data_IF_469205114337
#
_entry.id   IF_469205114337
#
_cell.length_a   1.000
_cell.length_b   1.000
_cell.length_c   1.000
_cell.angle_alpha   90.00
_cell.angle_beta   90.00
_cell.angle_gamma   90.00
#
_symmetry.space_group_name_H-M   'P 1'
#
loop_
_entity.id
_entity.type
_entity.pdbx_description
1 polymer ?
#
# COMPACT_ATOMS: atom_id res chain seq x y z
N UNK A 1 59.89 27.57 -18.52
CA UNK A 1 59.31 27.84 -19.77
C UNK A 1 58.28 27.19 -20.22
N UNK A 2 57.18 27.98 -20.60
CA UNK A 2 56.04 27.51 -21.45
C UNK A 2 56.53 28.26 -22.82
N UNK A 3 55.72 28.25 -23.71
CA UNK A 3 54.69 29.36 -24.31
C UNK A 3 53.64 28.18 -25.11
N UNK A 4 52.59 29.37 -24.67
CA UNK A 4 51.21 28.84 -25.52
C UNK A 4 51.29 29.29 -27.10
N UNK A 5 50.41 29.14 -27.65
CA UNK A 5 50.38 29.70 -29.45
C UNK A 5 49.08 28.33 -29.89
N UNK A 6 47.93 29.26 -30.54
CA UNK A 6 46.94 30.87 -30.39
C UNK A 6 45.79 30.31 -31.43
N UNK A 7 45.01 31.09 -30.61
CA UNK A 7 43.46 30.87 -31.65
C UNK A 7 43.53 31.78 -32.95
N UNK A 8 42.75 31.31 -33.89
CA UNK A 8 42.65 32.54 -35.21
C UNK A 8 41.24 32.05 -35.59
N UNK A 9 40.66 33.04 -34.82
CA UNK A 9 38.76 33.41 -35.94
C UNK A 9 39.30 34.09 -37.31
N UNK A 10 38.53 34.28 -38.25
CA UNK A 10 37.60 35.01 -39.38
C UNK A 10 37.40 34.10 -40.47
N UNK A 11 35.78 34.28 -40.68
CA UNK A 11 34.85 35.06 -41.69
C UNK A 11 35.52 34.64 -43.02
N UNK A 12 34.49 34.44 -44.11
CA UNK A 12 33.51 34.35 -44.03
C UNK A 12 32.35 34.05 -45.83
N UNK A 13 31.69 33.36 -45.63
CA UNK A 13 30.54 33.44 -46.63
C UNK A 13 30.64 32.88 -48.42
N UNK A 14 29.73 32.61 -48.70
CA UNK A 14 29.33 32.16 -50.33
C UNK A 14 29.30 30.51 -50.72
N UNK A 15 28.92 29.38 -50.60
CA UNK A 15 27.00 29.51 -51.56
C UNK A 15 27.54 28.54 -52.42
N UNK A 16 26.62 27.49 -52.28
CA UNK A 16 26.26 26.63 -53.19
C UNK A 16 26.10 25.02 -52.95
N UNK A 17 24.36 24.63 -52.47
CA UNK A 17 24.14 23.54 -52.66
C UNK A 17 25.19 22.26 -52.49
N UNK A 18 24.86 21.24 -51.71
CA UNK A 18 25.10 19.66 -51.95
C UNK A 18 24.61 18.87 -50.68
N UNK A 19 23.29 18.38 -50.65
CA UNK A 19 22.96 17.32 -50.01
C UNK A 19 23.58 16.88 -49.01
N UNK A 20 23.01 17.34 -47.31
CA UNK A 20 22.92 16.68 -46.56
C UNK A 20 22.65 14.61 -46.56
N UNK A 21 23.36 13.91 -46.70
CA UNK A 21 23.29 12.28 -46.36
C UNK A 21 22.98 12.22 -45.17
N UNK A 22 21.69 12.38 -44.36
CA UNK A 22 21.12 11.37 -43.10
C UNK A 22 21.30 10.19 -43.00
N UNK A 23 22.04 9.54 -42.85
CA UNK A 23 22.57 7.87 -42.53
C UNK A 23 21.36 7.39 -41.22
N UNK A 24 20.47 6.78 -41.64
CA UNK A 24 19.61 7.13 -40.68
C UNK A 24 19.64 5.34 -40.30
N UNK A 25 20.38 4.70 -39.46
CA UNK A 25 20.27 3.47 -38.74
C UNK A 25 18.91 2.68 -38.14
N UNK A 26 17.97 1.74 -39.26
CA UNK A 26 16.90 1.71 -38.62
C UNK A 26 16.75 0.71 -37.32
N UNK A 27 17.94 0.50 -36.60
CA UNK A 27 17.78 -0.66 -35.56
C UNK A 27 18.30 0.07 -34.22
N UNK A 28 17.49 0.75 -33.37
CA UNK A 28 17.15 0.92 -31.88
C UNK A 28 16.18 2.18 -31.33
N UNK A 29 15.09 2.06 -31.67
CA UNK A 29 13.99 3.44 -31.18
C UNK A 29 12.73 2.84 -31.05
N UNK A 30 12.74 1.50 -30.44
CA UNK A 30 11.13 1.70 -30.34
C UNK A 30 10.98 1.09 -28.68
N UNK A 31 11.71 0.34 -28.32
CA UNK A 31 11.38 0.15 -26.24
C UNK A 31 11.36 1.08 -25.93
N UNK A 32 12.33 2.65 -26.21
CA UNK A 32 12.45 3.68 -24.82
C UNK A 32 11.21 4.59 -25.39
N UNK A 33 10.59 4.72 -26.47
CA UNK A 33 9.54 5.60 -27.19
C UNK A 33 8.32 5.14 -25.98
N UNK A 34 8.00 3.67 -26.22
CA UNK A 34 6.62 3.03 -25.94
C UNK A 34 6.41 3.20 -23.96
N UNK A 35 7.93 3.00 -23.89
CA UNK A 35 8.10 2.80 -21.99
C UNK A 35 7.92 4.24 -21.56
N UNK A 36 8.16 5.48 -22.34
CA UNK A 36 8.18 7.16 -22.15
C UNK A 36 6.64 7.54 -22.38
N UNK A 37 6.10 6.87 -23.28
CA UNK A 37 4.40 6.59 -23.65
C UNK A 37 3.96 6.25 -22.01
N UNK A 38 4.26 4.93 -21.97
CA UNK A 38 3.04 4.05 -20.79
C UNK A 38 3.62 4.74 -19.65
N UNK A 39 4.86 5.40 -19.22
CA UNK A 39 5.12 6.71 -17.85
C UNK A 39 4.40 7.60 -18.37
N UNK A 40 4.34 8.12 -19.12
CA UNK A 40 3.61 9.51 -19.15
C UNK A 40 2.07 9.23 -18.84
N UNK A 41 1.31 7.94 -19.51
CA UNK A 41 0.28 7.87 -19.54
C UNK A 41 -0.20 7.29 -18.22
N UNK A 42 0.64 6.69 -17.23
CA UNK A 42 0.35 6.72 -16.09
C UNK A 42 0.66 7.92 -15.51
N UNK A 43 1.57 8.66 -15.46
CA UNK A 43 1.67 9.18 -14.83
C UNK A 43 0.65 10.43 -15.22
N UNK A 44 -0.37 10.95 -16.30
CA UNK A 44 -1.21 11.95 -16.67
C UNK A 44 -2.55 10.93 -15.91
N UNK A 45 -2.80 9.77 -15.86
CA UNK A 45 -4.05 9.23 -15.30
C UNK A 45 -3.78 9.11 -13.45
N UNK A 46 -2.77 9.62 -12.87
CA UNK A 46 -1.96 9.54 -11.61
C UNK A 46 -3.18 10.67 -11.50
N UNK A 47 -2.15 12.14 -11.71
CA UNK A 47 -2.63 13.02 -11.37
C UNK A 47 -3.95 13.92 -11.95
N UNK A 48 -4.43 12.98 -12.57
CA UNK A 48 -5.70 13.56 -13.12
C UNK A 48 -6.91 12.92 -12.38
N UNK A 49 -6.90 12.19 -11.44
CA UNK A 49 -7.31 11.46 -10.59
C UNK A 49 -8.80 11.99 -10.07
N UNK A 50 -10.08 11.77 -10.24
CA UNK A 50 -10.95 12.42 -9.31
C UNK A 50 -10.66 12.59 -7.45
N UNK A 51 -10.86 13.84 -7.06
CA UNK A 51 -10.84 13.71 -5.29
C UNK A 51 -10.94 12.62 -4.79
N UNK A 52 -12.04 12.08 -5.18
CA UNK A 52 -11.98 10.72 -3.80
C UNK A 52 -11.03 9.46 -4.67
N UNK A 53 -10.11 9.86 -5.46
CA UNK A 53 -9.10 8.99 -5.31
C UNK A 53 -8.02 9.79 -4.82
N UNK A 54 -7.74 10.73 -4.95
CA UNK A 54 -6.31 11.51 -4.32
C UNK A 54 -6.00 10.66 -2.59
N UNK A 55 -5.12 10.19 -2.96
CA UNK A 55 -4.09 9.65 -1.17
C UNK A 55 -4.77 10.43 -0.27
N UNK A 56 -5.37 9.08 0.61
CA UNK A 56 -5.03 9.34 2.02
C UNK A 56 -4.40 10.54 2.58
N UNK A 57 -4.46 11.31 2.97
CA UNK A 57 -3.57 12.65 3.44
C UNK A 57 -2.74 12.55 4.50
N UNK A 58 -3.24 11.18 5.37
CA UNK A 58 -2.47 10.64 6.69
C UNK A 58 -1.08 10.09 6.35
N UNK A 59 0.24 10.56 7.17
CA UNK A 59 0.89 9.77 7.03
C UNK A 59 2.11 10.95 5.92
N UNK A 60 2.34 12.06 5.64
CA UNK A 60 2.97 12.81 4.47
C UNK A 60 3.76 12.45 4.26
N UNK A 61 4.91 12.21 5.65
CA UNK A 61 6.12 11.92 5.69
C UNK A 61 6.48 10.08 5.55
N UNK A 62 7.21 9.92 4.69
CA UNK A 62 7.69 8.86 4.49
C UNK A 62 8.79 8.27 6.06
N UNK A 63 9.33 6.83 5.11
CA UNK A 63 10.08 6.88 6.34
C UNK A 63 11.72 7.82 6.51
N UNK A 64 12.22 7.95 7.64
CA UNK A 64 13.11 9.36 7.35
C UNK A 64 14.52 8.38 7.46
N UNK A 65 14.73 7.56 8.24
CA UNK A 65 15.63 6.81 8.22
C UNK A 65 15.77 5.17 7.91
N UNK A 66 16.85 4.64 7.45
CA UNK A 66 17.18 3.43 7.32
C UNK A 66 16.54 2.45 8.65
N UNK A 67 16.72 3.28 9.82
CA UNK A 67 16.20 1.83 11.10
C UNK A 67 14.79 2.03 11.13
N UNK A 68 14.07 3.46 10.75
CA UNK A 68 13.08 3.05 10.87
C UNK A 68 12.15 2.26 9.78
N UNK A 69 12.44 2.44 8.49
CA UNK A 69 12.25 1.24 7.16
C UNK A 69 12.56 0.29 7.46
N UNK A 70 13.67 -0.28 8.07
CA UNK A 70 13.78 -1.70 9.06
C UNK A 70 12.95 -2.46 9.71
N UNK A 71 12.62 -1.37 10.73
CA UNK A 71 11.49 -1.24 11.55
C UNK A 71 10.09 -1.83 10.76
N UNK A 72 9.99 -0.91 10.00
CA UNK A 72 8.37 -0.66 9.30
C UNK A 72 8.17 -2.29 8.48
N UNK A 73 9.53 -2.44 7.73
CA UNK A 73 9.36 -3.67 7.00
C UNK A 73 9.35 -4.96 8.07
N UNK A 74 9.91 -4.83 9.33
CA UNK A 74 10.14 -6.05 10.17
C UNK A 74 8.75 -6.26 10.87
N UNK A 75 8.14 -5.34 11.17
CA UNK A 75 6.68 -5.00 11.47
C UNK A 75 5.54 -5.78 10.72
N UNK A 76 5.96 -5.59 9.99
CA UNK A 76 5.06 -5.90 8.62
C UNK A 76 4.96 -7.61 8.19
N UNK A 77 6.31 -8.16 8.27
CA UNK A 77 6.17 -9.54 8.49
C UNK A 77 5.01 -10.68 9.28
N UNK A 78 4.86 -10.10 10.56
CA UNK A 78 3.58 -10.75 10.88
C UNK A 78 2.46 -10.79 10.49
N UNK A 79 2.08 -10.02 9.34
CA UNK A 79 0.42 -10.18 8.55
C UNK A 79 0.95 -11.51 7.32
N UNK A 80 2.09 -11.43 7.03
CA UNK A 80 2.74 -12.65 6.24
C UNK A 80 1.99 -14.00 7.27
N UNK A 81 3.07 -13.96 8.00
CA UNK A 81 3.00 -15.12 9.08
C UNK A 81 1.64 -15.36 9.60
N UNK A 82 0.82 -14.61 10.07
CA UNK A 82 -0.89 -14.55 10.63
C UNK A 82 -1.68 -14.99 9.30
N UNK A 83 -1.61 -14.44 7.85
CA UNK A 83 -1.88 -15.25 6.86
C UNK A 83 -1.52 -16.46 6.48
N UNK A 84 -0.05 -17.48 6.95
CA UNK A 84 -0.37 -18.18 6.57
C UNK A 84 -0.62 -19.44 7.82
N UNK A 85 -0.72 -18.65 9.42
CA UNK A 85 -1.09 -19.98 10.26
C UNK A 85 -3.03 -19.25 10.04
N UNK A 86 -3.70 -18.84 9.11
CA UNK A 86 -5.08 -18.69 9.36
C UNK A 86 -6.19 -19.18 8.48
N UNK A 87 -7.05 -19.95 9.58
CA UNK A 87 -7.46 -20.88 8.82
C UNK A 87 -8.35 -20.99 7.54
N UNK A 88 -8.34 -22.12 6.52
CA UNK A 88 -8.83 -22.50 5.04
C UNK A 88 -9.67 -23.46 5.02
N UNK A 89 -10.29 -23.53 6.17
CA UNK A 89 -11.29 -24.55 5.43
C UNK A 89 -12.43 -24.57 4.70
N UNK A 90 -12.82 -23.01 3.97
CA UNK A 90 -13.80 -22.89 2.73
C UNK A 90 -13.09 -21.83 2.40
N UNK A 91 -13.44 -21.26 0.89
CA UNK A 91 -12.95 -20.63 0.13
C UNK A 91 -12.89 -19.14 0.25
N UNK A 92 -13.87 -18.62 0.84
CA UNK A 92 -14.18 -17.44 1.51
C UNK A 92 -12.80 -17.65 2.74
N UNK A 93 -12.58 -18.24 3.59
CA UNK A 93 -11.31 -18.25 4.41
C UNK A 93 -10.07 -18.39 3.69
N UNK A 94 -9.96 -18.97 2.63
CA UNK A 94 -8.01 -19.09 2.16
C UNK A 94 -8.34 -17.84 0.97
N UNK A 95 -8.84 -16.94 0.66
CA UNK A 95 -9.07 -15.44 0.32
C UNK A 95 -8.78 -15.23 1.39
N UNK A 96 -9.77 -14.66 2.71
CA UNK A 96 -9.22 -14.00 3.34
C UNK A 96 -7.78 -14.17 4.00
N UNK A 97 -6.74 -15.20 4.00
CA UNK A 97 -5.96 -15.95 4.76
C UNK A 97 -4.55 -15.35 3.66
N UNK A 98 -5.25 -15.28 2.14
CA UNK A 98 -4.29 -15.14 1.29
C UNK A 98 -4.00 -13.38 0.88
N UNK A 99 -5.43 -12.48 1.24
CA UNK A 99 -5.21 -11.12 1.50
C UNK A 99 -4.46 -10.56 2.57
N UNK A 100 -4.14 -11.55 3.43
CA UNK A 100 -3.44 -10.93 4.82
C UNK A 100 -1.67 -11.38 5.12
N UNK A 101 -1.80 -12.27 3.66
CA UNK A 101 -0.30 -12.21 3.05
C UNK A 101 0.12 -11.29 2.38
N UNK A 102 -0.83 -10.75 1.47
CA UNK A 102 -0.91 -9.00 0.46
C UNK A 102 -0.61 -8.53 1.23
N UNK A 103 -1.02 -7.96 2.40
CA UNK A 103 -1.15 -6.79 3.32
C UNK A 103 0.20 -6.96 3.94
N UNK A 104 1.11 -8.32 4.38
CA UNK A 104 2.67 -7.97 4.97
C UNK A 104 3.38 -7.77 3.24
N UNK A 105 3.11 -8.43 2.33
CA UNK A 105 3.89 -7.73 1.36
C UNK A 105 3.54 -6.30 0.58
N UNK A 106 2.29 -5.97 0.87
CA UNK A 106 2.35 -4.90 -0.11
C UNK A 106 3.07 -3.84 1.09
N UNK A 107 2.47 -3.96 2.64
CA UNK A 107 3.16 -2.97 3.40
C UNK A 107 4.82 -3.09 3.36
N UNK A 108 5.53 -4.41 2.82
CA UNK A 108 7.19 -4.23 2.95
C UNK A 108 7.40 -3.88 1.48
N UNK A 109 6.44 -3.62 0.73
CA UNK A 109 7.29 -3.13 -0.69
C UNK A 109 6.95 -1.41 -0.45
N UNK A 110 6.22 -1.49 0.11
CA UNK A 110 5.79 0.22 0.31
C UNK A 110 6.66 0.78 1.11
N UNK A 111 7.15 0.57 2.09
CA UNK A 111 7.56 1.04 3.36
C UNK A 111 9.92 0.55 2.89
N UNK A 112 9.69 -0.40 1.86
CA UNK A 112 11.44 -0.13 1.27
C UNK A 112 11.65 0.52 -0.22
N UNK A 113 10.07 1.37 -0.38
CA UNK A 113 10.18 2.20 -1.59
C UNK A 113 11.14 3.23 -1.56
N UNK A 114 10.96 4.17 -2.51
CA UNK A 114 11.47 5.68 -2.47
C UNK A 114 10.57 6.36 -3.41
N UNK A 115 10.59 7.68 -3.71
CA UNK A 115 10.37 8.47 -4.59
C UNK A 115 8.84 8.37 -5.56
N UNK A 116 8.62 8.44 -6.29
CA UNK A 116 7.16 8.21 -7.19
C UNK A 116 6.87 6.91 -6.98
N UNK A 117 7.35 5.70 -6.93
CA UNK A 117 7.02 4.48 -6.58
C UNK A 117 6.06 4.73 -5.35
N UNK A 118 6.68 5.14 -4.45
CA UNK A 118 6.46 5.08 -3.20
C UNK A 118 4.62 5.11 -2.93
N UNK A 119 4.10 6.37 -3.87
CA UNK A 119 3.00 6.85 -3.45
C UNK A 119 2.11 5.82 -4.16
N UNK A 120 2.34 5.06 -5.21
CA UNK A 120 1.66 4.04 -5.97
C UNK A 120 1.72 2.88 -5.02
N UNK A 121 2.92 2.38 -4.45
CA UNK A 121 2.86 1.61 -3.34
C UNK A 121 2.47 1.50 -2.02
N UNK A 122 2.02 2.97 -1.35
CA UNK A 122 0.99 3.23 -0.76
C UNK A 122 -0.18 2.81 -0.50
N UNK A 123 -1.09 3.55 -1.95
CA UNK A 123 -2.19 3.10 -2.16
C UNK A 123 -2.51 1.66 -2.63
N UNK A 124 -1.69 0.98 -2.93
CA UNK A 124 -1.21 -0.83 -2.71
C UNK A 124 -1.89 -0.90 -1.18
N UNK A 125 -1.14 -0.64 -0.57
CA UNK A 125 -0.72 -1.03 0.89
C UNK A 125 -2.11 -0.76 1.53
N UNK A 126 -2.85 0.27 1.37
CA UNK A 126 -4.12 0.77 2.15
C UNK A 126 -5.04 -0.04 1.40
N UNK A 127 -5.17 -0.07 -0.13
CA UNK A 127 -6.27 -0.93 -1.14
C UNK A 127 -6.41 -1.95 -0.12
N UNK A 128 -4.86 -3.16 0.03
CA UNK A 128 -4.81 -4.42 0.51
C UNK A 128 -5.28 -4.33 2.08
N UNK A 129 -4.89 -3.67 3.06
CA UNK A 129 -5.68 -3.29 4.29
C UNK A 129 -7.16 -4.00 4.02
N UNK A 130 -7.40 -2.83 3.23
CA UNK A 130 -9.23 -2.49 3.23
C UNK A 130 -9.62 -3.67 2.81
N UNK A 131 -8.87 -4.06 1.52
CA UNK A 131 -9.15 -5.95 0.92
C UNK A 131 -9.36 -6.73 1.85
N UNK A 132 -8.38 -7.00 2.97
CA UNK A 132 -8.26 -8.34 3.85
C UNK A 132 -9.29 -8.09 4.83
N UNK A 133 -9.59 -6.57 5.05
CA UNK A 133 -11.07 -6.48 6.02
C UNK A 133 -12.10 -6.96 5.54
N UNK A 134 -12.56 -6.72 4.07
CA UNK A 134 -13.75 -6.85 3.13
C UNK A 134 -13.75 -8.90 3.35
N UNK A 135 -12.78 -9.34 3.21
CA UNK A 135 -12.39 -10.58 2.69
C UNK A 135 -12.95 -10.84 4.43
N UNK A 136 -12.58 -10.69 5.75
CA UNK A 136 -12.46 -11.26 6.82
C UNK A 136 -13.71 -10.92 7.29
N UNK A 137 -14.75 -10.17 7.09
CA UNK A 137 -15.97 -9.67 7.24
C UNK A 137 -16.99 -10.85 6.27
N UNK A 138 -16.19 -11.10 5.19
CA UNK A 138 -17.07 -12.39 4.39
C UNK A 138 -17.23 -13.65 5.09
N UNK A 139 -15.81 -14.04 5.34
CA UNK A 139 -15.36 -15.41 6.43
C UNK A 139 -15.93 -15.70 7.05
N UNK A 140 -16.55 -14.48 8.15
CA UNK A 140 -17.15 -14.17 9.70
C UNK A 140 -18.64 -14.41 9.33
N UNK A 141 -18.96 -14.18 7.84
CA UNK A 141 -20.63 -13.70 8.04
C UNK A 141 -21.23 -15.45 6.98
N UNK A 142 -22.14 -15.75 7.66
CA UNK A 142 -23.08 -16.63 6.61
C UNK A 142 -24.09 -15.94 5.34
N UNK A 143 -24.88 -15.10 5.82
CA UNK A 143 -25.64 -14.09 4.95
C UNK A 143 -24.78 -13.19 4.41
N UNK A 144 -24.46 -12.98 2.98
CA UNK A 144 -23.64 -12.43 2.24
C UNK A 144 -24.53 -11.34 1.56
N UNK A 145 -24.53 -10.35 2.15
CA UNK A 145 -25.42 -9.20 1.13
C UNK A 145 -24.42 -8.76 0.54
N UNK A 146 -25.12 -9.37 -0.97
CA UNK A 146 -24.02 -9.37 -2.04
C UNK A 146 -23.64 -7.64 -2.70
N UNK A 147 -25.04 -6.69 -2.39
CA UNK A 147 -24.53 -5.25 -2.55
C UNK A 147 -23.63 -4.56 -2.09
N UNK A 148 -23.39 -4.95 -0.04
CA UNK A 148 -22.40 -4.43 -0.12
C UNK A 148 -21.06 -4.85 -0.39
N UNK A 149 -20.81 -6.45 -0.64
CA UNK A 149 -19.49 -6.40 -1.07
C UNK A 149 -19.59 -6.10 -2.91
N UNK A 150 -20.30 -6.04 -3.36
CA UNK A 150 -20.42 -5.03 -4.83
C UNK A 150 -19.86 -3.67 -4.46
N UNK A 151 -20.41 -3.09 -3.57
CA UNK A 151 -20.53 -1.66 -3.20
C UNK A 151 -18.83 -1.33 -2.84
N UNK A 152 -18.07 -1.73 -2.00
CA UNK A 152 -16.99 -2.17 -1.34
C UNK A 152 -15.87 -2.51 -2.40
N UNK A 153 -16.31 -3.23 -3.67
CA UNK A 153 -15.45 -3.76 -4.36
C UNK A 153 -15.27 -2.54 -5.17
N UNK A 154 -16.51 -1.82 -5.69
CA UNK A 154 -16.31 -0.56 -6.17
C UNK A 154 -15.62 0.24 -5.92
N UNK A 155 -15.95 0.82 -4.05
CA UNK A 155 -15.01 1.77 -3.45
C UNK A 155 -13.95 1.21 -2.96
N UNK A 156 -12.86 0.15 -3.01
CA UNK A 156 -11.94 -0.17 -2.46
C UNK A 156 -10.82 0.98 -3.16
N UNK A 157 -10.77 0.95 -4.66
CA UNK A 157 -9.79 1.72 -5.20
C UNK A 157 -9.63 3.09 -4.97
N UNK A 158 -10.94 3.32 -4.43
CA UNK A 158 -11.33 5.02 -4.34
C UNK A 158 -11.22 5.42 -2.58
N UNK A 159 -11.55 4.22 -1.45
CA UNK A 159 -12.32 4.85 -0.24
C UNK A 159 -11.68 3.84 0.38
N UNK A 160 -10.34 3.76 0.23
CA UNK A 160 -10.07 2.10 1.54
C UNK A 160 -10.34 2.79 2.81
N UNK A 161 -10.13 3.17 2.73
CA UNK A 161 -10.22 3.62 4.72
C UNK A 161 -11.80 3.47 5.09
N UNK A 162 -12.72 3.82 4.59
CA UNK A 162 -13.90 4.03 4.46
C UNK A 162 -14.72 2.49 4.44
N UNK A 163 -14.41 1.81 3.20
CA UNK A 163 -14.40 0.43 3.16
C UNK A 163 -13.95 -0.49 4.68
N UNK A 164 -12.32 0.22 4.47
CA UNK A 164 -11.47 -0.97 6.16
C UNK A 164 -12.71 -0.40 7.62
N UNK A 165 -13.25 0.91 8.02
CA UNK A 165 -14.16 1.21 8.93
C UNK A 165 -15.41 0.70 8.96
N UNK A 166 -16.04 0.49 8.20
CA UNK A 166 -17.28 -0.40 7.95
C UNK A 166 -17.02 -1.62 8.14
N UNK A 167 -16.31 -2.00 7.36
CA UNK A 167 -15.80 -3.87 7.36
C UNK A 167 -15.49 -4.21 8.66
N UNK A 168 -14.41 -3.43 10.00
CA UNK A 168 -13.66 -3.85 11.02
C UNK A 168 -14.98 -3.60 11.82
N UNK A 169 -15.45 -2.35 11.69
CA UNK A 169 -16.83 -2.23 12.74
C UNK A 169 -17.55 -3.35 12.73
N UNK A 170 -18.28 -4.07 11.38
CA UNK A 170 -19.09 -4.91 11.15
C UNK A 170 -18.31 -6.09 11.91
N UNK A 171 -17.30 -6.74 11.48
CA UNK A 171 -16.38 -7.64 12.09
C UNK A 171 -16.23 -7.37 13.69
N UNK A 172 -15.96 -6.72 14.95
CA UNK A 172 -16.17 -6.35 15.98
C UNK A 172 -17.11 -6.55 16.51
N UNK A 173 -18.57 -6.23 15.76
CA UNK A 173 -19.67 -6.64 16.48
C UNK A 173 -20.29 -8.11 15.91
N UNK A 174 -19.39 -8.86 15.10
CA UNK A 174 -19.45 -9.78 15.21
C UNK A 174 -18.43 -10.73 16.14
N UNK A 175 -17.73 -10.34 16.27
CA UNK A 175 -16.70 -10.37 17.60
C UNK A 175 -17.23 -10.70 19.08
N UNK A 176 -17.45 -9.46 19.47
CA UNK A 176 -18.08 -9.52 20.63
C UNK A 176 -19.56 -10.16 20.50
N UNK A 177 -20.44 -10.45 19.75
CA UNK A 177 -21.29 -11.24 19.74
C UNK A 177 -21.09 -12.68 20.03
N UNK A 178 -20.27 -13.10 19.53
CA UNK A 178 -19.42 -14.31 19.53
C UNK A 178 -18.80 -14.65 20.90
N UNK A 179 -17.97 -13.36 21.33
CA UNK A 179 -17.39 -13.55 22.59
C UNK A 179 -18.47 -13.84 23.83
N UNK A 180 -19.62 -13.26 23.74
CA UNK A 180 -20.60 -13.03 24.76
C UNK A 180 -21.05 -14.62 24.84
N UNK A 181 -21.22 -15.67 24.10
CA UNK A 181 -21.34 -16.64 23.94
C UNK A 181 -20.38 -17.93 24.44
N UNK A 182 -18.99 -17.62 24.08
CA UNK A 182 -17.96 -18.78 23.91
C UNK A 182 -16.93 -17.71 25.20
N UNK A 183 -16.69 -18.40 26.21
CA UNK A 183 -16.07 -17.81 27.19
C UNK A 183 -14.30 -18.29 26.53
N UNK A 184 -14.14 -19.22 26.27
CA UNK A 184 -12.95 -18.90 24.75
C UNK A 184 -12.31 -17.20 24.00
N UNK A 185 -13.61 -16.95 23.55
CA UNK A 185 -13.61 -16.10 22.29
C UNK A 185 -13.19 -14.69 23.75
N UNK A 186 -14.00 -14.54 24.70
CA UNK A 186 -13.48 -13.58 25.37
C UNK A 186 -12.54 -12.65 25.68
N UNK A 187 -11.09 -13.59 26.26
CA UNK A 187 -10.22 -13.19 26.31
C UNK A 187 -9.37 -12.80 25.57
N UNK A 188 -9.85 -13.59 24.13
CA UNK A 188 -9.66 -13.23 22.41
C UNK A 188 -10.02 -11.85 22.13
N UNK A 189 -10.87 -11.48 22.43
CA UNK A 189 -11.98 -10.02 22.22
C UNK A 189 -11.16 -9.35 23.38
N UNK A 190 -11.07 -8.91 24.04
CA UNK A 190 -10.16 -8.41 25.04
C UNK A 190 -8.53 -7.93 24.54
N UNK A 191 -8.10 -9.08 24.37
CA UNK A 191 -7.26 -8.55 23.31
C UNK A 191 -7.18 -7.84 22.46
N UNK A 192 -8.10 -8.24 21.16
CA UNK A 192 -8.49 -8.03 20.30
C UNK A 192 -8.95 -6.10 20.69
N UNK A 193 -9.94 -5.66 21.54
CA UNK A 193 -10.05 -4.28 22.06
C UNK A 193 -8.66 -3.39 22.28
N UNK A 194 -8.15 -3.67 23.09
CA UNK A 194 -7.13 -3.44 23.46
C UNK A 194 -5.92 -3.43 22.66
N UNK A 195 -5.47 -4.04 21.65
CA UNK A 195 -4.50 -3.71 20.25
C UNK A 195 -5.18 -2.64 19.46
N UNK A 196 -6.77 -3.47 18.80
CA UNK A 196 -7.24 -1.69 18.42
C UNK A 196 -7.03 -0.81 18.74
N UNK A 197 -7.24 -0.47 20.18
CA UNK A 197 -7.54 1.27 20.97
C UNK A 197 -6.10 1.51 20.87
N UNK A 198 -5.21 0.71 20.88
CA UNK A 198 -4.18 0.95 21.18
C UNK A 198 -3.56 1.29 19.71
N UNK A 199 -3.85 0.60 18.48
CA UNK A 199 -3.57 0.71 17.13
C UNK A 199 -3.93 2.01 16.14
N UNK A 200 -5.32 2.44 16.81
CA UNK A 200 -6.00 3.72 16.77
C UNK A 200 -5.34 4.97 17.03
N UNK A 201 -5.14 4.51 18.51
CA UNK A 201 -4.26 5.91 19.23
C UNK A 201 -2.93 6.29 18.03
N UNK A 202 -1.60 4.80 18.00
CA UNK A 202 -0.85 4.85 17.23
C UNK A 202 -1.07 5.89 15.55
N UNK A 203 -2.05 5.24 14.98
CA UNK A 203 -2.66 5.43 13.71
C UNK A 203 -2.56 7.57 13.92
N UNK A 204 -3.26 7.64 14.87
CA UNK A 204 -3.68 9.11 15.20
C UNK A 204 -2.42 9.68 15.17
N UNK A 205 -1.56 9.27 16.38
CA UNK A 205 -0.53 9.85 16.80
C UNK A 205 0.59 9.81 15.29
N UNK A 206 0.61 9.11 14.60
CA UNK A 206 1.55 8.85 13.48
C UNK A 206 1.44 10.26 12.47
N UNK A 207 -0.18 10.69 12.34
CA UNK A 207 -0.17 11.65 12.02
C UNK A 207 0.12 13.25 12.84
N UNK A 208 -0.15 13.18 14.02
CA UNK A 208 -0.02 14.17 14.90
C UNK A 208 1.67 14.32 15.05
N UNK A 209 2.54 13.62 15.19
CA UNK A 209 3.56 13.72 15.53
C UNK A 209 4.29 13.12 14.78
N UNK A 210 4.44 13.35 13.42
CA UNK A 210 5.55 13.07 12.47
C UNK A 210 7.01 12.95 12.47
N UNK A 211 7.36 13.74 13.37
CA UNK A 211 8.69 14.22 13.56
C UNK A 211 9.30 12.54 14.65
N UNK A 212 8.57 12.09 15.19
CA UNK A 212 8.57 10.96 16.29
C UNK A 212 9.18 9.60 15.61
N UNK A 213 10.38 9.02 15.80
CA UNK A 213 10.21 7.71 14.94
C UNK A 213 9.53 6.58 15.29
N UNK A 214 9.47 5.74 14.68
CA UNK A 214 9.04 4.31 15.00
C UNK A 214 7.34 3.99 15.53
N UNK A 215 6.80 5.12 15.79
CA UNK A 215 5.13 5.31 16.12
C UNK A 215 4.39 3.97 14.82
N UNK A 216 4.42 4.41 13.26
CA UNK A 216 4.31 3.49 12.33
C UNK A 216 4.46 2.00 12.51
N UNK A 217 5.62 1.67 13.17
CA UNK A 217 5.83 0.13 13.39
C UNK A 217 4.77 -0.23 14.64
N UNK A 218 5.37 0.79 15.78
CA UNK A 218 4.40 0.33 17.08
C UNK A 218 2.92 -0.11 16.19
N UNK A 219 1.91 0.92 15.65
CA UNK A 219 0.92 0.44 14.58
C UNK A 219 0.84 -0.67 13.99
N UNK A 220 2.10 -1.34 13.12
CA UNK A 220 2.04 -2.58 13.02
C UNK A 220 1.61 -3.55 13.84
N UNK A 221 2.68 -3.14 14.38
CA UNK A 221 2.59 -4.51 15.71
C UNK A 221 1.59 -4.79 16.54
N UNK A 222 0.76 -3.80 17.05
CA UNK A 222 -0.96 -3.46 17.61
C UNK A 222 -1.16 -4.16 16.76
N UNK A 223 -1.63 -3.69 14.92
CA UNK A 223 -2.79 -4.41 13.96
C UNK A 223 -2.31 -5.34 14.11
N UNK A 224 -1.13 -5.89 13.61
CA UNK A 224 -0.66 -7.54 14.05
C UNK A 224 -1.47 -8.57 14.96
N UNK A 225 -1.23 -7.93 16.32
CA UNK A 225 -1.87 -8.27 17.83
C UNK A 225 -3.37 -8.56 17.59
N UNK A 226 -4.24 -7.28 17.42
CA UNK A 226 -5.45 -7.42 17.01
C UNK A 226 -6.03 -8.23 15.79
N UNK A 227 -4.99 -8.53 14.67
CA UNK A 227 -5.70 -9.01 13.31
C UNK A 227 -5.51 -10.90 14.05
N UNK A 228 -4.61 -11.04 14.70
CA UNK A 228 -4.37 -12.60 15.06
C UNK A 228 -5.01 -13.30 16.11
N UNK A 229 -6.05 -12.05 16.50
CA UNK A 229 -7.19 -12.27 17.38
C UNK A 229 -8.35 -12.91 16.02
N UNK A 230 -8.13 -11.99 15.05
CA UNK A 230 -9.69 -12.51 14.44
C UNK A 230 -9.53 -13.95 13.93
N UNK A 231 -8.26 -14.29 13.56
CA UNK A 231 -8.08 -15.39 13.43
C UNK A 231 -8.69 -16.54 14.17
N UNK A 232 -8.62 -16.06 15.37
CA UNK A 232 -9.43 -17.39 16.76
C UNK A 232 -11.23 -17.51 16.27
N UNK A 233 -11.61 -16.23 15.33
CA UNK A 233 -13.10 -16.17 15.12
C UNK A 233 -13.06 -17.45 14.14
N UNK A 234 -12.44 -17.42 13.11
CA UNK A 234 -12.51 -17.94 12.09
C UNK A 234 -12.51 -19.66 12.40
N UNK A 235 -12.18 -20.14 13.48
CA UNK A 235 -11.71 -21.34 14.09
C UNK A 235 -12.87 -22.18 14.56
#
# INVERSE_FOLDING_TARGET
MSPQSVSKTSKSLEGLHGVHVVSHSPFAFESSDARTKQSLFIERVWQQRPPCLRPIHCCIHGDRSLLETAANVITSLPFIFLGMQAPRKNMNMKVYANSLIGVGVASSLYHSSRGKLRKYLRWADYTMIATATVCLSRALREENPKFLMAASALALPFQPLVVSAVHTGMMEVAFAKRALKDPDLKTAHNVHKMSTLLGGALFIADDLFPETPFIHAGWHLAAAIGVGTCNKLLQ
#
